data_IF_519196450131
#
_entry.id   IF_519196450131
#
_cell.length_a   1.000
_cell.length_b   1.000
_cell.length_c   1.000
_cell.angle_alpha   90.00
_cell.angle_beta   90.00
_cell.angle_gamma   90.00
#
_symmetry.space_group_name_H-M   'P 1'
#
loop_
_entity.id
_entity.type
_entity.pdbx_description
1 polymer ?
#
# COMPACT_ATOMS: atom_id res chain seq x y z
N UNK A 1 9.46 -2.13 2.88
CA UNK A 1 8.82 -2.05 1.57
C UNK A 1 7.58 -1.60 0.75
N UNK A 2 6.78 -1.62 0.54
CA UNK A 2 5.74 -1.88 -0.30
C UNK A 2 6.28 -1.52 -1.69
N UNK A 3 5.64 -2.36 -2.59
CA UNK A 3 5.72 -2.29 -4.21
C UNK A 3 4.59 -1.69 -4.78
N UNK A 4 4.68 -0.78 -5.92
CA UNK A 4 3.55 0.06 -6.52
C UNK A 4 3.40 -0.94 -7.65
N UNK A 5 2.45 -0.47 -8.45
CA UNK A 5 1.49 -1.09 -9.54
C UNK A 5 2.82 -2.14 -10.05
N UNK A 6 2.32 -3.14 -10.38
CA UNK A 6 3.38 -3.95 -11.54
C UNK A 6 2.93 -3.57 -13.13
N UNK A 7 3.67 -3.74 -13.70
CA UNK A 7 3.86 -3.54 -15.11
C UNK A 7 2.93 -4.98 -15.63
N UNK A 8 2.52 -4.92 -16.69
CA UNK A 8 1.91 -6.15 -17.55
C UNK A 8 2.91 -6.95 -17.96
N UNK A 9 4.06 -6.48 -18.55
CA UNK A 9 5.24 -7.05 -19.33
C UNK A 9 6.34 -7.47 -17.96
N UNK A 10 6.43 -6.75 -16.94
CA UNK A 10 7.06 -7.42 -16.30
C UNK A 10 6.51 -8.22 -14.71
N UNK A 11 5.55 -9.20 -14.94
CA UNK A 11 4.70 -9.47 -14.13
C UNK A 11 5.64 -10.48 -13.08
N UNK A 12 5.79 -10.35 -12.29
CA UNK A 12 6.78 -11.39 -11.19
C UNK A 12 6.71 -11.02 -9.93
N UNK A 13 5.21 -12.41 -9.79
CA UNK A 13 4.94 -12.69 -8.39
C UNK A 13 5.70 -13.56 -7.33
N UNK A 14 6.27 -13.69 -6.39
CA UNK A 14 5.86 -12.46 -5.64
C UNK A 14 6.65 -11.32 -5.78
N UNK A 15 6.66 -9.29 -5.80
CA UNK A 15 7.22 -8.66 -5.96
C UNK A 15 8.07 -7.92 -5.10
N UNK A 16 9.57 -8.43 -4.88
CA UNK A 16 9.68 -7.61 -3.73
C UNK A 16 10.88 -6.32 -4.23
N UNK A 17 10.67 -5.54 -3.67
CA UNK A 17 11.35 -4.31 -4.43
C UNK A 17 12.47 -3.91 -3.09
N UNK A 18 13.16 -2.57 -3.17
CA UNK A 18 14.45 -1.99 -2.24
C UNK A 18 15.46 -2.34 -2.43
N UNK A 19 15.95 -3.46 -2.79
CA UNK A 19 17.12 -3.54 -2.72
C UNK A 19 18.35 -2.80 -2.84
N UNK A 20 18.09 -1.91 -4.07
CA UNK A 20 19.18 -1.00 -4.32
C UNK A 20 19.55 0.16 -3.63
N UNK A 21 17.83 0.45 -2.88
CA UNK A 21 17.35 1.34 -2.31
C UNK A 21 18.32 1.01 -0.94
N UNK A 22 18.15 0.40 -0.09
CA UNK A 22 18.50 -0.23 0.96
C UNK A 22 20.11 -0.83 1.17
N UNK A 23 20.43 -1.09 -0.03
CA UNK A 23 22.16 -0.94 0.05
C UNK A 23 22.99 0.34 -0.16
N UNK A 24 22.58 1.12 -1.28
CA UNK A 24 22.94 2.42 -1.46
C UNK A 24 22.41 3.36 0.36
N UNK A 25 21.60 3.25 1.00
CA UNK A 25 21.50 3.81 2.23
C UNK A 25 22.15 3.10 2.84
N UNK A 26 22.45 1.87 3.02
CA UNK A 26 23.32 0.67 4.62
C UNK A 26 22.02 0.86 5.18
N UNK A 27 21.11 0.41 5.08
CA UNK A 27 20.11 -0.01 5.78
C UNK A 27 19.26 -1.60 5.96
N UNK A 28 18.77 -1.97 7.23
CA UNK A 28 17.83 -3.25 6.62
C UNK A 28 17.11 -2.95 6.06
N UNK A 29 16.69 -4.27 5.29
CA UNK A 29 15.29 -4.34 4.20
C UNK A 29 14.22 -5.48 4.28
N UNK A 30 13.08 -4.83 4.94
CA UNK A 30 12.19 -5.86 4.85
C UNK A 30 11.10 -5.71 3.18
N UNK A 31 11.02 -6.59 2.51
CA UNK A 31 10.76 -6.18 1.13
C UNK A 31 9.11 -6.94 1.66
N UNK A 32 8.00 -6.31 1.04
CA UNK A 32 6.41 -6.68 1.31
C UNK A 32 6.65 -7.17 -0.30
N UNK A 33 5.67 -8.23 -0.19
CA UNK A 33 4.72 -8.49 -1.23
C UNK A 33 3.01 -8.53 -0.99
N UNK A 34 2.23 -7.83 -2.29
CA UNK A 34 1.02 -8.29 -2.10
C UNK A 34 0.03 -9.46 -2.48
N UNK A 35 -0.06 -10.51 -1.66
CA UNK A 35 -0.78 -11.74 -1.92
C UNK A 35 -1.95 -11.61 -2.63
N UNK A 36 -2.76 -10.25 -2.29
CA UNK A 36 -3.90 -10.35 -3.27
C UNK A 36 -3.76 -9.88 -4.96
N UNK A 37 -2.38 -9.80 -4.98
CA UNK A 37 -2.25 -10.33 -6.79
C UNK A 37 -2.35 -11.51 -7.13
N UNK A 38 -2.01 -12.30 -6.61
CA UNK A 38 -2.14 -13.88 -6.95
C UNK A 38 -3.28 -14.03 -7.31
N UNK A 39 -4.64 -13.34 -7.01
CA UNK A 39 -6.30 -13.74 -7.17
C UNK A 39 -6.67 -13.19 -8.08
N UNK A 40 -5.76 -12.87 -9.47
CA UNK A 40 -5.66 -12.63 -10.73
C UNK A 40 -5.30 -11.92 -11.53
N UNK A 41 -5.75 -11.09 -12.34
CA UNK A 41 -4.78 -10.71 -14.12
C UNK A 41 -5.30 -8.92 -13.04
N UNK A 42 -4.37 -8.45 -11.59
CA UNK A 42 -4.50 -6.99 -11.55
C UNK A 42 -2.99 -6.94 -11.28
N UNK A 43 -2.90 -5.53 -11.31
CA UNK A 43 -1.26 -4.59 -11.21
C UNK A 43 -1.30 -4.43 -10.00
N UNK A 44 -2.21 -4.22 -9.10
CA UNK A 44 -1.87 -3.75 -7.86
C UNK A 44 -2.98 -3.99 -7.02
N UNK A 45 -3.17 -4.17 -5.85
CA UNK A 45 -4.30 -4.62 -4.66
C UNK A 45 -3.89 -3.14 -3.36
N UNK A 46 -3.02 -2.52 -3.59
CA UNK A 46 -2.07 -1.53 -2.66
C UNK A 46 -2.50 -2.12 -1.21
N UNK A 47 -2.05 -3.36 -1.06
CA UNK A 47 -1.82 -4.12 0.21
C UNK A 47 -3.28 -3.96 1.08
N UNK A 48 -4.47 -4.30 0.12
CA UNK A 48 -5.86 -4.00 1.07
C UNK A 48 -6.08 -5.30 1.72
N UNK A 49 -5.90 -6.34 1.18
CA UNK A 49 -6.55 -7.83 1.32
C UNK A 49 -7.18 -8.19 0.27
N UNK A 50 -8.20 -9.17 0.63
CA UNK A 50 -9.01 -9.68 -0.46
C UNK A 50 -9.91 -10.53 0.94
N UNK A 51 -11.37 -10.87 -0.52
CA UNK A 51 -12.23 -11.69 0.33
C UNK A 51 -12.18 -12.32 1.52
N UNK A 52 -10.95 -13.79 0.60
CA UNK A 52 -10.53 -14.91 1.27
C UNK A 52 -9.48 -14.76 2.75
N UNK A 53 -8.88 -13.65 2.65
CA UNK A 53 -7.83 -13.60 4.30
C UNK A 53 -8.60 -12.68 4.62
N UNK A 54 -9.47 -11.54 4.13
CA UNK A 54 -9.79 -10.16 4.96
C UNK A 54 -8.66 -9.26 4.56
N UNK A 55 -8.74 -7.99 5.64
CA UNK A 55 -7.70 -6.76 5.32
C UNK A 55 -6.25 -7.30 5.76
N UNK A 56 -5.26 -7.32 4.44
CA UNK A 56 -3.95 -7.23 4.83
C UNK A 56 -3.54 -6.45 5.79
N UNK A 57 -4.05 -5.71 6.32
CA UNK A 57 -2.95 -4.66 7.12
C UNK A 57 -3.42 -4.95 8.60
N UNK A 58 -4.46 -6.63 8.86
CA UNK A 58 -4.43 -6.89 10.18
C UNK A 58 -3.55 -8.35 9.90
N UNK A 59 -3.26 -8.94 8.98
CA UNK A 59 -2.89 -9.74 9.20
C UNK A 59 -1.08 -9.57 8.69
N UNK A 60 -0.62 -8.53 8.10
CA UNK A 60 0.49 -8.38 8.16
C UNK A 60 1.64 -7.52 9.03
N UNK A 61 0.78 -6.78 9.50
CA UNK A 61 1.36 -5.72 10.78
C UNK A 61 1.99 -6.56 11.42
N UNK A 62 1.59 -7.48 12.18
CA UNK A 62 1.71 -8.29 13.22
C UNK A 62 3.12 -8.94 13.10
N UNK A 63 3.15 -9.25 11.92
CA UNK A 63 4.21 -9.94 10.85
C UNK A 63 5.51 -8.88 11.29
N UNK A 64 5.25 -8.08 10.79
CA UNK A 64 6.17 -7.00 10.25
C UNK A 64 6.60 -6.47 11.97
N UNK A 65 6.01 -5.96 13.07
CA UNK A 65 6.04 -5.98 14.13
C UNK A 65 7.16 -6.88 14.56
N UNK A 66 6.65 -8.50 14.55
CA UNK A 66 7.81 -9.45 14.79
C UNK A 66 8.99 -9.09 14.40
N UNK A 67 9.30 -9.42 12.67
CA UNK A 67 10.36 -8.92 11.83
C UNK A 67 11.12 -7.95 12.96
N UNK A 68 10.49 -6.97 12.96
CA UNK A 68 11.25 -5.63 13.14
C UNK A 68 11.95 -5.76 14.69
N UNK A 69 11.01 -6.94 15.48
CA UNK A 69 11.46 -7.13 16.66
C UNK A 69 13.00 -7.38 16.69
N UNK A 70 12.94 -8.16 15.76
CA UNK A 70 14.40 -9.34 15.81
C UNK A 70 15.59 -8.12 15.44
N UNK A 71 15.38 -7.11 14.33
CA UNK A 71 16.45 -6.13 13.98
C UNK A 71 16.42 -5.01 14.88
N UNK A 72 18.11 -5.31 15.18
CA UNK A 72 18.65 -3.95 15.81
C UNK A 72 18.43 -2.33 15.35
N UNK A 73 17.19 -2.04 15.24
CA UNK A 73 17.03 -0.73 14.59
C UNK A 73 16.50 0.19 15.26
N UNK A 74 16.99 1.45 15.62
CA UNK A 74 16.40 2.54 16.28
C UNK A 74 15.32 2.91 15.33
N UNK A 75 14.99 2.63 14.17
CA UNK A 75 14.21 3.74 13.25
C UNK A 75 13.11 3.11 12.30
N UNK A 76 12.30 3.22 12.16
CA UNK A 76 11.40 2.10 11.39
C UNK A 76 11.02 3.08 10.01
N UNK A 77 11.27 3.03 8.79
CA UNK A 77 10.98 3.74 7.68
C UNK A 77 9.98 2.76 6.69
N UNK A 78 8.51 3.34 6.67
CA UNK A 78 7.85 2.94 5.76
C UNK A 78 7.99 3.47 4.43
N UNK A 79 7.90 2.88 3.40
CA UNK A 79 8.57 3.40 1.79
C UNK A 79 7.49 2.51 0.97
N UNK A 80 7.15 3.44 0.07
CA UNK A 80 6.54 3.55 -1.32
C UNK A 80 6.48 4.11 -2.14
N UNK A 81 5.84 3.53 -3.23
CA UNK A 81 6.11 4.68 -4.68
C UNK A 81 4.35 4.38 -5.22
N UNK A 82 3.30 5.14 -5.51
CA UNK A 82 2.78 5.02 -5.88
C UNK A 82 1.45 4.41 -5.04
N UNK A 83 1.01 2.96 -5.76
CA UNK A 83 -0.02 2.25 -4.87
C UNK A 83 1.12 1.49 -3.69
N UNK A 84 2.34 1.50 -3.72
CA UNK A 84 3.09 1.21 -2.60
C UNK A 84 3.05 2.77 -1.51
N UNK A 85 3.25 3.70 -1.69
CA UNK A 85 2.77 5.03 -0.88
C UNK A 85 1.85 5.20 -0.37
N UNK A 86 0.49 4.69 -0.95
CA UNK A 86 -0.52 4.32 -0.34
C UNK A 86 -1.45 3.13 0.88
N UNK A 87 -0.31 2.34 0.11
CA UNK A 87 -0.12 1.51 1.13
C UNK A 87 0.95 1.74 2.54
N UNK A 88 1.91 2.29 2.44
CA UNK A 88 2.96 3.08 3.07
C UNK A 88 2.52 3.73 4.46
N UNK A 89 1.61 4.91 3.61
CA UNK A 89 0.94 5.84 4.50
C UNK A 89 -0.33 4.91 5.56
N UNK A 90 -1.04 3.87 4.32
CA UNK A 90 -1.99 3.33 5.36
C UNK A 90 -1.66 2.70 6.73
N UNK A 91 -0.27 1.80 6.32
CA UNK A 91 0.70 1.16 7.34
C UNK A 91 1.18 2.15 8.45
N UNK A 92 1.22 3.29 8.41
CA UNK A 92 2.13 3.97 9.18
C UNK A 92 0.83 4.05 10.59
N UNK A 93 -0.23 4.56 10.24
CA UNK A 93 -1.17 3.96 11.46
C UNK A 93 -1.05 2.94 12.45
N UNK A 94 -0.73 1.84 12.11
CA UNK A 94 -0.02 1.05 12.47
C UNK A 94 1.35 0.58 13.15
N UNK A 95 1.78 1.59 12.98
CA UNK A 95 3.70 1.78 13.00
C UNK A 95 3.81 3.02 14.11
N UNK A 96 3.65 3.44 15.56
CA UNK A 96 3.85 4.42 15.85
C UNK A 96 5.21 4.74 15.55
N UNK A 97 5.83 5.78 15.68
CA UNK A 97 7.01 6.41 16.03
C UNK A 97 7.85 6.28 14.83
N UNK A 98 7.01 6.20 13.94
CA UNK A 98 7.67 5.42 12.49
C UNK A 98 7.70 6.28 11.38
N UNK A 99 8.73 6.86 10.71
CA UNK A 99 8.61 7.31 9.24
C UNK A 99 7.89 6.67 8.07
N UNK A 100 6.91 7.90 7.58
CA UNK A 100 6.56 7.34 6.08
C UNK A 100 7.07 8.32 5.23
N UNK A 101 7.66 7.08 4.13
CA UNK A 101 8.23 8.07 3.32
C UNK A 101 7.48 7.71 1.41
N UNK A 102 6.64 8.89 0.92
CA UNK A 102 5.52 7.88 0.51
C UNK A 102 6.00 8.74 -1.11
N UNK A 103 6.39 7.99 -2.20
CA UNK A 103 6.80 8.41 -3.49
C UNK A 103 5.60 8.42 -4.41
N UNK A 104 4.74 9.74 -4.91
CA UNK A 104 3.64 10.18 -5.68
C UNK A 104 2.55 9.30 -5.33
N UNK A 105 2.41 8.95 -3.86
CA UNK A 105 1.50 8.15 -3.63
C UNK A 105 -0.25 8.79 -4.21
N UNK A 106 -1.24 7.87 -4.29
CA UNK A 106 -2.59 8.20 -4.57
C UNK A 106 -3.26 7.92 -3.40
N UNK A 107 -3.12 9.07 -2.49
CA UNK A 107 -3.86 9.14 -0.62
C UNK A 107 -5.41 8.91 -1.28
N UNK A 108 -6.42 9.39 -2.66
CA UNK A 108 -7.70 9.27 -2.36
C UNK A 108 -7.67 8.83 -3.91
N UNK A 109 -8.75 7.68 -4.14
CA UNK A 109 -8.79 7.00 -5.14
C UNK A 109 -10.25 7.76 -5.29
N UNK A 110 -11.05 8.78 -4.60
CA UNK A 110 -12.46 9.12 -5.07
C UNK A 110 -12.15 10.43 -6.13
N UNK A 111 -10.74 10.64 -6.51
CA UNK A 111 -10.05 11.57 -7.31
C UNK A 111 -9.47 10.66 -8.78
N UNK A 112 -9.78 9.22 -9.10
CA UNK A 112 -8.84 8.48 -9.80
C UNK A 112 -9.80 8.26 -10.99
N UNK A 113 -9.49 7.50 -11.96
CA UNK A 113 -10.24 6.80 -12.75
C UNK A 113 -10.26 5.67 -11.89
N UNK A 114 -11.82 5.31 -12.05
CA UNK A 114 -12.34 4.12 -11.01
C UNK A 114 -12.05 2.98 -11.65
N UNK A 115 -11.49 2.65 -12.85
CA UNK A 115 -11.18 1.36 -13.99
C UNK A 115 -10.35 0.38 -12.96
N UNK A 116 -9.16 0.57 -12.20
CA UNK A 116 -8.36 0.24 -11.47
C UNK A 116 -8.79 -0.66 -10.43
N UNK A 117 -9.22 0.90 -9.07
CA UNK A 117 -9.94 0.07 -8.26
C UNK A 117 -10.80 -0.96 -8.56
N UNK A 118 -12.05 -0.25 -9.32
CA UNK A 118 -13.17 -1.56 -10.06
C UNK A 118 -12.77 -3.02 -10.56
N UNK A 119 -11.53 -3.13 -11.12
CA UNK A 119 -10.76 -4.24 -11.57
C UNK A 119 -10.31 -5.02 -10.31
N UNK A 120 -9.73 -4.36 -9.48
CA UNK A 120 -9.69 -5.18 -7.69
C UNK A 120 -10.49 -5.70 -7.17
N UNK A 121 -12.11 -4.40 -6.78
CA UNK A 121 -12.79 -4.83 -6.14
C UNK A 121 -13.58 -5.97 -6.82
N UNK A 122 -13.81 -6.25 -8.26
CA UNK A 122 -14.33 -7.17 -8.88
C UNK A 122 -13.45 -8.72 -8.44
N UNK A 123 -11.99 -8.58 -8.73
CA UNK A 123 -11.16 -9.56 -9.11
C UNK A 123 -11.15 -10.06 -7.25
N UNK A 124 -10.82 -9.31 -6.20
CA UNK A 124 -10.08 -9.65 -4.70
C UNK A 124 -11.41 -9.79 -3.97
N UNK A 125 -12.45 -9.01 -4.25
CA UNK A 125 -14.00 -9.16 -3.59
C UNK A 125 -15.15 -9.86 -4.33
N UNK A 126 -15.02 -10.42 -5.41
CA UNK A 126 -15.85 -10.84 -6.20
C UNK A 126 -17.28 -10.25 -6.50
N UNK A 127 -16.84 -8.74 -6.83
CA UNK A 127 -18.11 -7.93 -6.53
C UNK A 127 -18.63 -7.95 -8.07
N UNK A 128 -20.07 -8.05 -8.02
CA UNK A 128 -20.74 -8.02 -9.31
C UNK A 128 -21.54 -7.05 -9.04
N UNK A 129 -21.91 -5.98 -10.75
CA UNK A 129 -22.34 -5.12 -10.59
C UNK A 129 -22.16 -3.70 -10.34
N UNK A 130 -23.08 -2.50 -10.69
CA UNK A 130 -22.14 -1.28 -10.60
C UNK A 130 -22.27 -0.62 -9.24
N UNK A 131 -23.20 -1.36 -7.99
CA UNK A 131 -23.73 -0.65 -6.87
C UNK A 131 -22.82 -1.84 -6.01
N UNK A 132 -22.55 -2.28 -5.55
CA UNK A 132 -21.70 -3.15 -4.54
C UNK A 132 -20.06 -2.51 -4.21
N UNK A 133 -19.94 -1.93 -5.32
CA UNK A 133 -17.93 -1.12 -5.07
C UNK A 133 -18.56 -0.12 -3.73
N UNK A 134 -19.28 0.15 -3.31
CA UNK A 134 -19.76 1.49 -2.60
C UNK A 134 -20.01 0.65 -0.79
N UNK A 135 -20.86 -0.38 -1.35
CA UNK A 135 -20.72 -1.39 0.36
C UNK A 135 -19.36 -2.11 0.75
N UNK A 136 -18.28 -2.67 -0.45
CA UNK A 136 -17.10 -3.02 0.25
C UNK A 136 -16.12 -2.13 0.30
N UNK A 137 -16.21 -0.48 -0.12
CA UNK A 137 -15.33 0.52 0.33
C UNK A 137 -15.64 1.20 2.11
N UNK A 138 -16.88 0.85 2.36
CA UNK A 138 -17.21 1.50 3.74
C UNK A 138 -16.75 0.36 4.46
N UNK A 139 -16.64 -1.15 4.36
CA UNK A 139 -16.27 -1.83 5.72
C UNK A 139 -14.86 -2.39 5.16
N UNK A 140 -14.01 -2.18 4.36
CA UNK A 140 -12.71 -2.82 4.32
C UNK A 140 -11.52 -2.12 3.21
N UNK A 141 -12.56 -1.11 2.49
CA UNK A 141 -11.08 -0.45 1.93
C UNK A 141 -11.04 1.03 2.15
N UNK A 142 -10.41 1.64 2.86
CA UNK A 142 -10.18 2.95 3.08
C UNK A 142 -9.86 3.39 1.85
N UNK A 143 -10.72 4.66 1.04
CA UNK A 143 -10.63 5.20 -1.09
C UNK A 143 -10.08 6.17 -0.37
N UNK A 144 -9.71 6.80 0.79
CA UNK A 144 -8.81 8.16 1.14
C UNK A 144 -8.53 8.11 2.55
N UNK A 145 -7.58 8.34 2.59
CA UNK A 145 -6.48 8.40 3.38
C UNK A 145 -6.46 9.72 4.18
N UNK A 146 -7.22 10.93 3.78
CA UNK A 146 -6.82 12.12 4.31
C UNK A 146 -7.41 11.81 5.84
N UNK A 147 -8.33 11.22 6.22
CA UNK A 147 -8.85 11.20 7.53
C UNK A 147 -7.39 10.53 8.46
N UNK A 148 -7.05 10.01 7.63
CA UNK A 148 -5.50 8.77 8.23
C UNK A 148 -4.37 10.34 8.34
N UNK A 149 -4.04 10.71 7.71
CA UNK A 149 -3.51 12.14 7.64
C UNK A 149 -3.78 13.02 8.55
N UNK A 150 -4.95 13.15 8.64
CA UNK A 150 -5.65 14.51 9.35
C UNK A 150 -5.48 14.13 11.01
N UNK A 151 -5.96 12.95 11.22
CA UNK A 151 -6.38 12.50 12.65
C UNK A 151 -5.47 12.50 13.96
N UNK A 152 -4.09 13.52 13.97
CA UNK A 152 -3.47 13.60 15.03
C UNK A 152 -2.87 12.18 15.04
N UNK A 153 -1.84 12.34 13.68
CA UNK A 153 -0.51 10.72 13.68
C UNK A 153 0.32 10.96 14.36
N UNK A 154 0.44 9.61 14.94
CA UNK A 154 1.58 9.05 16.05
C UNK A 154 2.86 8.30 14.79
N UNK A 155 2.75 9.19 13.46
CA UNK A 155 4.11 8.78 12.55
C UNK A 155 4.37 10.34 11.54
N UNK A 156 5.24 10.05 11.32
CA UNK A 156 6.11 11.11 10.42
C UNK A 156 5.47 11.16 9.23
N UNK A 157 4.85 11.63 7.92
CA UNK A 157 4.96 11.44 7.02
C UNK A 157 5.58 12.06 6.25
N UNK A 158 6.42 11.60 4.96
CA UNK A 158 6.99 12.95 4.01
C UNK A 158 6.59 12.12 2.43
N UNK A 159 5.93 13.07 2.18
CA UNK A 159 5.19 12.90 0.57
C UNK A 159 6.09 13.43 -0.60
N UNK A 160 6.76 12.68 -0.98
CA UNK A 160 7.33 13.41 -2.58
C UNK A 160 6.65 13.10 -3.93
N UNK A 161 6.31 14.32 -4.16
CA UNK A 161 5.30 14.31 -5.50
C UNK A 161 5.92 15.14 -6.67
N UNK A 162 6.27 14.51 -7.45
CA UNK A 162 6.35 15.14 -8.97
C UNK A 162 5.54 16.08 -9.70
N UNK A 163 6.08 17.20 -9.83
CA UNK A 163 5.15 18.50 -10.07
C UNK A 163 4.74 18.05 -11.76
N UNK A 164 5.55 17.37 -12.85
CA UNK A 164 5.20 17.10 -14.17
C UNK A 164 4.19 16.05 -13.88
N UNK A 165 3.90 15.01 -13.06
CA UNK A 165 2.56 13.56 -12.92
C UNK A 165 1.32 14.39 -13.17
N UNK A 166 0.91 14.55 -14.22
CA UNK A 166 -0.31 15.07 -14.20
C UNK A 166 -1.57 13.70 -13.64
N UNK A 167 -0.78 12.39 -13.60
CA UNK A 167 -2.15 11.72 -12.88
C UNK A 167 -2.13 11.65 -11.95
N UNK A 168 -1.73 12.41 -10.98
CA UNK A 168 -1.46 12.78 -9.48
C UNK A 168 -1.50 13.83 -9.29
N UNK A 169 -1.72 14.80 -10.03
CA UNK A 169 -1.92 16.44 -9.35
C UNK A 169 -3.95 16.10 -9.98
#
# INVERSE_FOLDING_TARGET
>A
VFHGALSPRQRTIPCLQGNALSEAAGVNLIACADPSLDQGAISCAWFLGDKDFGPLPNLLAPILHHCLSQLSSSHTILFGGSGGGYAATNFGSLFPDSIVLAMNPRLNFDASPKSTLDRYLRICHRVQGRTPAMRVKSSFVNTNLSDVVNAGQNFDLLVLQNGNDQSFL
#
